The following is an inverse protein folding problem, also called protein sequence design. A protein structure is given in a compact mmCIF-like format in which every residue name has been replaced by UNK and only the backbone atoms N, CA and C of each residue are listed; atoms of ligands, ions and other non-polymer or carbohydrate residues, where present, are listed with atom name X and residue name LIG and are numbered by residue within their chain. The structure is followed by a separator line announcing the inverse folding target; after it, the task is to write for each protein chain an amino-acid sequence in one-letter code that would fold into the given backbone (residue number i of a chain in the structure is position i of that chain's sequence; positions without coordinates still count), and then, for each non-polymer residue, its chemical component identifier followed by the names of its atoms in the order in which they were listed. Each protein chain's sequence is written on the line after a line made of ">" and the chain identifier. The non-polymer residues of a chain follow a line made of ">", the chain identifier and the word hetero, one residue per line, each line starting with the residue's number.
data_IF_207996977742
#
_entry.id   IF_207996977742
#
_cell.length_a   1.000
_cell.length_b   1.000
_cell.length_c   1.000
_cell.angle_alpha   90.00
_cell.angle_beta   90.00
_cell.angle_gamma   90.00
#
_symmetry.space_group_name_H-M   'P 1'
#
loop_
_entity.id
_entity.type
_entity.pdbx_description
1 polymer ?
#
# COMPACT_ATOMS: atom_id res chain seq x y z
N UNK A 1 -12.76 0.85 12.10
CA UNK A 1 -12.62 2.12 10.50
C UNK A 1 -12.34 3.17 11.35
N UNK A 2 -12.77 3.89 11.90
CA UNK A 2 -12.60 5.52 12.40
C UNK A 2 -11.15 5.30 13.07
N UNK A 3 -10.69 4.68 13.89
CA UNK A 3 -9.21 4.65 14.02
C UNK A 3 -8.05 4.61 12.94
N UNK A 4 -7.95 3.94 12.22
CA UNK A 4 -7.09 4.15 11.02
C UNK A 4 -7.45 5.54 10.44
N UNK A 5 -8.55 5.82 9.57
CA UNK A 5 -8.53 7.16 9.68
C UNK A 5 -7.82 8.47 10.31
N UNK A 6 -7.97 8.37 11.60
CA UNK A 6 -7.51 9.27 12.63
C UNK A 6 -5.75 8.99 12.71
N UNK A 7 -5.20 7.76 12.29
CA UNK A 7 -4.09 7.53 12.24
C UNK A 7 -3.35 8.45 10.88
N UNK A 8 -4.26 8.31 10.24
CA UNK A 8 -3.45 8.58 8.83
C UNK A 8 -3.72 10.20 8.98
N UNK A 9 -4.62 10.36 9.28
CA UNK A 9 -4.96 12.13 9.67
C UNK A 9 -3.73 12.73 10.67
N UNK A 10 -3.50 12.28 11.79
CA UNK A 10 -2.27 12.31 12.51
C UNK A 10 -0.68 12.67 11.93
N UNK A 11 -0.85 11.45 10.84
CA UNK A 11 0.49 11.64 9.96
C UNK A 11 0.44 12.53 9.27
N UNK A 12 -0.62 12.70 8.67
CA UNK A 12 -0.40 14.13 7.74
C UNK A 12 -0.41 15.20 8.37
N UNK A 13 -0.45 15.69 9.66
CA UNK A 13 -0.55 16.82 9.99
C UNK A 13 1.13 17.35 10.65
N UNK A 14 1.34 16.05 10.67
CA UNK A 14 3.03 15.79 11.17
C UNK A 14 3.77 16.45 10.18
N UNK A 15 3.45 16.03 9.09
CA UNK A 15 4.34 15.78 7.55
C UNK A 15 4.49 17.32 7.35
N UNK A 16 5.59 18.28 6.84
CA UNK A 16 5.92 19.42 6.49
C UNK A 16 5.30 19.25 5.19
N UNK A 17 4.20 20.95 5.33
CA UNK A 17 3.49 21.40 4.69
C UNK A 17 3.89 22.34 3.36
N UNK A 18 5.21 22.64 3.28
CA UNK A 18 5.98 22.93 2.38
C UNK A 18 6.32 21.95 1.33
N UNK A 19 7.09 21.01 2.02
CA UNK A 19 7.37 19.52 1.22
C UNK A 19 6.28 18.39 0.79
N UNK A 20 5.22 18.24 1.26
CA UNK A 20 4.40 17.22 0.92
C UNK A 20 2.54 17.75 0.44
N UNK A 21 2.29 16.82 -0.58
CA UNK A 21 1.35 17.51 -1.11
C UNK A 21 0.40 16.32 -0.68
N UNK A 22 -0.81 16.24 0.10
CA UNK A 22 -1.82 14.82 0.34
C UNK A 22 -2.75 14.85 -0.10
N UNK A 23 -2.66 13.11 -0.98
CA UNK A 23 -4.08 12.68 -1.43
C UNK A 23 -4.63 11.70 -0.55
N UNK A 24 -6.00 11.72 -0.18
CA UNK A 24 -6.66 11.02 0.12
C UNK A 24 -7.84 9.98 -0.69
N UNK A 25 -7.43 8.61 -0.64
CA UNK A 25 -8.38 7.71 -1.10
C UNK A 25 -9.45 7.37 -0.09
N UNK A 26 -10.47 7.34 -0.58
CA UNK A 26 -11.34 6.81 0.20
C UNK A 26 -13.04 6.00 -0.76
N UNK A 27 -13.06 5.24 -0.04
CA UNK A 27 -14.62 4.17 -0.84
C UNK A 27 -15.79 4.73 -0.07
N UNK A 28 -15.55 5.33 1.14
CA UNK A 28 -16.45 5.34 2.84
C UNK A 28 -16.58 6.78 2.88
N UNK A 29 -17.19 7.35 3.13
CA UNK A 29 -17.34 9.01 3.85
C UNK A 29 -16.98 9.65 2.80
N UNK A 30 -16.85 10.95 3.63
CA UNK A 30 -16.79 12.19 2.91
C UNK A 30 -15.35 13.08 3.67
N UNK A 31 -14.42 13.88 2.99
CA UNK A 31 -13.89 15.13 3.66
C UNK A 31 -14.37 15.36 4.81
N UNK A 32 -13.36 15.58 6.21
CA UNK A 32 -13.84 16.59 7.57
C UNK A 32 -13.22 17.66 7.35
N UNK A 33 -13.77 18.43 7.64
CA UNK A 33 -13.37 19.64 7.93
C UNK A 33 -12.11 19.48 8.76
N UNK A 34 -11.49 18.78 9.43
CA UNK A 34 -10.76 18.55 10.08
C UNK A 34 -9.57 17.64 9.89
N UNK A 35 -9.80 16.97 8.50
CA UNK A 35 -8.41 16.13 7.43
C UNK A 35 -7.68 17.35 7.37
N UNK A 36 -6.35 17.61 7.04
CA UNK A 36 -5.48 18.26 6.38
C UNK A 36 -5.18 17.25 5.02
N UNK A 37 -5.74 17.44 3.60
CA UNK A 37 -6.07 16.94 2.96
C UNK A 37 -5.92 17.81 1.94
N UNK A 38 -5.01 17.79 0.42
CA UNK A 38 -4.86 18.90 -0.60
C UNK A 38 -5.83 18.36 -1.77
N UNK A 39 -6.10 16.99 -1.81
CA UNK A 39 -7.05 16.60 -3.02
C UNK A 39 -7.42 15.19 -2.00
N UNK A 40 -9.33 15.11 -2.12
CA UNK A 40 -10.29 13.95 -1.30
C UNK A 40 -10.63 13.38 -2.61
N UNK A 41 -10.11 12.36 -2.85
CA UNK A 41 -10.65 11.12 -3.91
C UNK A 41 -11.61 10.25 -3.59
N UNK A 42 -12.95 10.26 -3.50
CA UNK A 42 -14.05 9.64 -2.96
C UNK A 42 -14.44 8.68 -4.11
N UNK A 43 -14.88 7.50 -3.80
CA UNK A 43 -15.07 6.89 -4.94
C UNK A 43 -14.57 6.47 -6.34
N UNK A 44 -13.38 6.42 -6.40
CA UNK A 44 -12.65 6.55 -8.02
C UNK A 44 -12.78 4.92 -8.51
N UNK A 45 -13.31 5.01 -9.70
CA UNK A 45 -13.32 3.56 -10.23
C UNK A 45 -12.44 2.87 -10.90
N UNK A 46 -12.80 1.98 -10.48
CA UNK A 46 -11.35 0.88 -9.85
C UNK A 46 -9.94 0.57 -11.46
N UNK A 47 -10.58 1.59 -12.50
CA UNK A 47 -9.72 1.42 -13.75
C UNK A 47 -8.95 2.53 -14.13
N UNK A 48 -9.31 3.51 -12.76
CA UNK A 48 -8.67 5.28 -12.38
C UNK A 48 -7.81 5.26 -11.41
N UNK A 49 -8.19 3.92 -10.10
CA UNK A 49 -7.07 4.42 -9.30
C UNK A 49 -5.73 4.20 -9.82
N UNK A 50 -5.15 3.20 -10.81
CA UNK A 50 -3.71 3.02 -11.07
C UNK A 50 -3.33 4.36 -11.56
N UNK A 51 -3.81 5.36 -12.09
CA UNK A 51 -3.56 6.43 -12.85
C UNK A 51 -3.17 7.40 -11.28
N UNK A 52 -3.98 7.09 -10.41
CA UNK A 52 -4.00 8.21 -9.29
C UNK A 52 -2.04 7.46 -8.46
N UNK A 53 -2.40 6.64 -8.39
CA UNK A 53 -0.93 5.83 -7.86
C UNK A 53 0.25 6.10 -8.47
N UNK A 54 0.34 6.39 -9.51
CA UNK A 54 1.12 6.76 -10.79
C UNK A 54 1.29 8.21 -10.59
N UNK A 55 0.28 9.20 -10.13
CA UNK A 55 0.26 10.42 -9.57
C UNK A 55 1.38 11.03 -8.51
N UNK A 56 1.14 10.01 -7.32
CA UNK A 56 1.88 10.01 -6.32
C UNK A 56 3.16 9.31 -5.97
N UNK A 57 3.80 9.61 -5.27
CA UNK A 57 5.15 9.03 -5.13
C UNK A 57 5.54 8.02 -3.57
N UNK A 58 4.69 8.93 -2.89
CA UNK A 58 4.40 7.47 -1.85
C UNK A 58 3.35 7.24 -1.13
N UNK A 59 2.77 5.82 -0.78
CA UNK A 59 1.76 5.81 -0.20
C UNK A 59 2.00 5.40 1.19
N UNK A 60 1.40 5.97 2.23
CA UNK A 60 1.25 5.77 3.74
C UNK A 60 -0.05 4.73 3.86
N UNK A 61 -0.11 3.46 4.44
CA UNK A 61 -1.03 2.78 4.59
C UNK A 61 -0.95 2.17 5.97
N UNK A 62 -2.09 2.72 6.67
CA UNK A 62 -2.24 2.61 8.32
C UNK A 62 -3.18 1.42 8.86
N UNK A 63 -3.76 0.46 7.82
CA UNK A 63 -4.83 -0.39 8.33
C UNK A 63 -4.16 -1.58 9.38
N UNK A 64 -5.02 -1.43 10.82
CA UNK A 64 -5.03 -2.58 11.40
C UNK A 64 -5.18 -4.41 10.84
N UNK A 65 -6.35 -4.28 10.16
CA UNK A 65 -6.77 -5.49 9.75
C UNK A 65 -7.42 -5.95 8.12
N UNK A 66 -6.91 -6.56 7.38
CA UNK A 66 -6.62 -6.68 6.66
C UNK A 66 -6.69 -7.98 5.73
N UNK A 67 -7.19 -9.22 4.78
CA UNK A 67 -7.47 -10.35 4.20
C UNK A 67 -6.37 -10.12 3.12
N UNK A 68 -6.29 -9.24 2.19
CA UNK A 68 -5.06 -9.28 1.71
C UNK A 68 -5.31 -7.65 0.64
N UNK A 69 -4.19 -6.73 1.48
CA UNK A 69 -4.04 -5.03 1.28
C UNK A 69 -3.49 -4.94 -0.05
N UNK A 70 -4.17 -4.73 -1.37
CA UNK A 70 -3.95 -4.74 -2.38
C UNK A 70 -3.44 -3.38 -2.53
N UNK A 71 -3.82 -2.04 -1.67
CA UNK A 71 -3.59 -0.89 -2.21
C UNK A 71 -1.55 -0.53 -2.11
N UNK A 72 -0.95 -1.45 -0.83
CA UNK A 72 0.58 -1.24 -1.46
C UNK A 72 1.68 -2.03 -2.57
N UNK A 73 0.92 -3.21 -2.51
CA UNK A 73 1.37 -3.78 -4.32
C UNK A 73 0.42 -3.32 -5.48
N UNK A 74 -0.52 -2.35 -4.85
CA UNK A 74 -1.08 -1.64 -6.54
C UNK A 74 0.04 -0.21 -6.70
N UNK A 75 0.63 0.17 -6.06
CA UNK A 75 1.84 1.40 -5.39
C UNK A 75 2.71 0.79 -5.64
N UNK A 76 3.27 -0.48 -5.73
CA UNK A 76 4.59 -0.68 -5.98
C UNK A 76 4.44 -1.12 -7.61
N UNK A 77 3.61 -1.51 -8.35
CA UNK A 77 3.25 -2.02 -9.48
C UNK A 77 3.20 -0.89 -10.19
N UNK A 78 3.11 0.36 -9.49
CA UNK A 78 2.93 1.68 -10.73
C UNK A 78 4.47 2.42 -10.39
N UNK A 79 5.53 1.60 -9.84
CA UNK A 79 7.03 2.10 -9.04
C UNK A 79 6.78 3.18 -8.10
N UNK A 80 6.02 3.43 -7.18
CA UNK A 80 5.63 4.13 -6.43
C UNK A 80 6.24 3.63 -5.22
N UNK A 81 6.26 4.40 -3.91
CA UNK A 81 6.96 3.57 -2.48
C UNK A 81 6.18 3.49 -1.80
N UNK A 82 5.99 2.76 -0.77
CA UNK A 82 5.09 2.25 0.32
C UNK A 82 5.74 2.40 1.73
N UNK A 83 5.01 2.94 2.46
CA UNK A 83 5.16 3.35 4.14
C UNK A 83 4.05 2.62 5.05
N UNK A 84 3.87 1.30 5.29
CA UNK A 84 3.34 0.80 6.06
C UNK A 84 3.12 -0.01 7.18
N UNK A 85 2.13 0.14 7.87
CA UNK A 85 1.93 -0.73 9.09
C UNK A 85 1.56 -2.02 8.73
N UNK A 86 2.14 -3.32 9.00
CA UNK A 86 2.23 -5.04 9.01
C UNK A 86 0.61 -5.20 9.40
N UNK A 87 0.38 -6.03 8.93
CA UNK A 87 -0.47 -6.89 8.97
C UNK A 87 -1.00 -8.06 8.65
N UNK A 88 -1.60 -8.87 9.10
CA UNK A 88 -1.95 -10.62 8.57
C UNK A 88 -2.19 -10.37 7.07
N UNK A 89 -2.69 -9.63 6.68
CA UNK A 89 -3.27 -9.37 4.78
C UNK A 89 -2.18 -8.81 4.30
N UNK A 90 -1.10 -8.33 4.72
CA UNK A 90 0.18 -7.85 3.87
C UNK A 90 1.47 -7.98 4.59
N UNK A 91 1.85 -8.73 5.02
CA UNK A 91 2.99 -9.42 5.30
C UNK A 91 3.74 -10.62 4.82
N UNK A 92 2.81 -10.95 4.32
CA UNK A 92 3.33 -12.25 3.10
C UNK A 92 3.92 -11.31 1.92
N UNK A 93 3.70 -10.36 1.88
CA UNK A 93 4.74 -9.87 0.80
C UNK A 93 5.40 -8.50 0.65
N UNK A 94 5.16 -8.29 2.07
CA UNK A 94 6.46 -7.05 2.50
C UNK A 94 7.69 -7.33 2.94
N UNK A 95 8.16 -6.56 2.74
CA UNK A 95 9.97 -6.86 3.14
C UNK A 95 10.45 -5.48 3.25
N UNK A 96 10.48 -5.21 4.61
CA UNK A 96 11.15 -4.25 5.53
C UNK A 96 12.61 -3.75 4.97
N UNK A 97 12.82 -2.94 4.13
CA UNK A 97 14.26 -1.93 3.49
C UNK A 97 14.33 -2.92 2.54
N UNK A 98 13.62 -3.48 2.15
CA UNK A 98 13.48 -4.58 0.55
C UNK A 98 12.82 -3.64 -0.56
N UNK A 99 11.37 -3.41 -0.50
CA UNK A 99 10.38 -3.20 -1.13
C UNK A 99 9.04 -2.31 -0.83
N UNK A 100 9.57 -1.75 0.62
CA UNK A 100 8.70 -1.00 1.78
C UNK A 100 9.25 -0.74 2.63
N UNK A 101 9.08 0.23 3.14
CA UNK A 101 9.30 0.87 4.52
C UNK A 101 8.38 0.25 5.72
N UNK A 102 8.41 0.07 6.87
CA UNK A 102 7.84 -0.65 7.74
C UNK A 102 7.65 0.35 8.79
N UNK A 103 6.61 0.41 9.95
CA UNK A 103 6.43 1.40 10.84
C UNK A 103 5.38 0.71 11.56
N UNK A 104 5.99 0.24 13.31
CA UNK A 104 4.55 -0.03 14.11
C UNK A 104 3.27 0.50 13.97
N UNK A 105 1.99 0.02 13.83
CA UNK A 105 0.91 0.53 14.00
C UNK A 105 0.67 1.19 15.02
N UNK A 106 0.36 2.48 14.91
CA UNK A 106 0.09 3.60 15.72
C UNK A 106 1.30 4.59 16.36
N UNK A 107 2.67 3.84 15.71
CA UNK A 107 3.87 4.89 15.90
C UNK A 107 4.01 6.07 14.67
N UNK A 108 3.07 6.95 14.95
CA UNK A 108 3.54 8.05 14.16
C UNK A 108 4.58 8.90 13.61
N UNK A 109 5.41 9.06 15.10
CA UNK A 109 6.62 9.73 14.51
C UNK A 109 7.33 8.93 13.56
N UNK A 110 7.17 7.63 13.80
CA UNK A 110 8.18 6.22 12.71
C UNK A 110 8.03 6.69 11.01
N UNK A 111 6.29 6.02 11.21
CA UNK A 111 5.88 6.73 9.83
C UNK A 111 5.83 7.39 9.02
N UNK A 112 6.33 9.19 9.74
CA UNK A 112 6.81 10.39 9.29
C UNK A 112 8.52 10.45 9.46
N UNK A 113 8.74 9.86 10.21
CA UNK A 113 10.56 9.79 9.87
C UNK A 113 10.33 8.91 8.73
N UNK A 114 9.71 7.37 8.72
CA UNK A 114 9.88 6.43 7.14
C UNK A 114 9.67 7.91 5.62
N UNK A 115 8.52 8.87 6.04
CA UNK A 115 8.27 9.35 4.63
C UNK A 115 9.49 10.13 4.62
N UNK A 116 10.00 11.12 5.39
CA UNK A 116 10.70 12.00 5.26
C UNK A 116 12.26 11.29 4.70
N UNK A 117 12.77 10.03 5.21
CA UNK A 117 13.61 9.01 4.60
C UNK A 117 13.64 9.26 3.19
N UNK A 118 12.46 8.33 2.74
CA UNK A 118 11.69 8.42 1.73
C UNK A 118 12.11 9.73 0.64
N UNK A 119 11.64 10.57 1.03
CA UNK A 119 12.42 12.06 0.46
C UNK A 119 13.23 12.45 0.23
N UNK A 120 14.33 12.11 1.03
CA UNK A 120 16.13 13.02 0.94
C UNK A 120 16.93 11.51 0.57
N UNK A 121 16.65 10.16 0.67
CA UNK A 121 17.63 8.99 0.62
C UNK A 121 17.17 8.75 -1.02
N UNK A 122 17.62 8.89 -2.41
CA UNK A 122 17.23 8.48 -3.51
C UNK A 122 17.75 7.21 -3.70
N UNK A 123 19.28 6.34 -3.07
CA UNK A 123 19.12 5.29 -3.03
C UNK A 123 18.76 4.52 -2.66
N UNK A 124 17.87 4.59 -1.40
CA UNK A 124 16.97 4.19 -0.80
C UNK A 124 15.73 3.89 -2.12
N UNK A 125 15.05 5.09 -2.08
CA UNK A 125 13.87 4.94 -3.12
C UNK A 125 14.07 4.48 -4.25
N UNK A 126 15.10 4.09 -5.20
CA UNK A 126 15.62 3.29 -6.45
C UNK A 126 15.86 1.97 -5.86
N UNK A 127 16.28 1.27 -4.39
CA UNK A 127 15.97 0.16 -4.03
C UNK A 127 14.47 -0.61 -3.92
N UNK A 128 13.97 0.43 -2.97
CA UNK A 128 12.73 -0.14 -2.72
C UNK A 128 11.67 -0.49 -4.21
N UNK A 129 11.73 0.65 -4.95
CA UNK A 129 11.48 0.67 -5.94
C UNK A 129 11.12 -0.85 -6.97
N UNK A 130 12.80 -0.74 -7.20
CA UNK A 130 13.39 -1.83 -7.59
C UNK A 130 12.68 -3.32 -7.43
N UNK A 131 12.55 -3.22 -5.95
CA UNK A 131 11.81 -4.78 -4.96
C UNK A 131 10.66 -4.71 -4.86
N UNK A 132 9.69 -3.33 -5.30
CA UNK A 132 8.76 -3.14 -5.25
C UNK A 132 8.00 -3.74 -6.41
N UNK A 133 8.62 -3.59 -7.56
CA UNK A 133 8.20 -4.14 -9.26
C UNK A 133 8.19 -5.21 -8.89
N UNK A 134 9.60 -5.80 -8.36
CA UNK A 134 9.88 -7.08 -8.53
C UNK A 134 8.67 -7.90 -7.83
N UNK A 135 8.08 -7.35 -6.52
CA UNK A 135 7.12 -8.11 -5.95
C UNK A 135 5.67 -8.08 -6.49
N UNK A 136 5.40 -7.22 -7.62
CA UNK A 136 4.33 -6.99 -7.53
C UNK A 136 4.34 -7.63 -9.17
N UNK A 137 5.16 -8.10 -9.71
CA UNK A 137 5.50 -8.80 -11.31
C UNK A 137 5.06 -10.50 -10.72
N UNK A 138 6.08 -10.85 -9.17
CA UNK A 138 5.52 -11.86 -9.00
C UNK A 138 4.23 -12.61 -8.71
N UNK A 139 3.24 -11.60 -8.64
CA UNK A 139 1.90 -11.25 -7.90
C UNK A 139 0.75 -11.07 -9.37
N UNK A 140 1.22 -10.82 -10.65
CA UNK A 140 0.69 -10.65 -11.40
C UNK A 140 -0.28 -11.88 -12.31
N UNK A 141 -1.70 -11.22 -11.93
CA UNK A 141 -2.94 -12.35 -12.51
C UNK A 141 -2.72 -13.04 -13.14
N UNK A 142 -2.19 -13.39 -14.02
CA UNK A 142 -1.97 -14.34 -15.05
C UNK A 142 -1.02 -15.57 -14.51
N UNK A 143 -0.48 -15.60 -13.32
CA UNK A 143 1.05 -16.42 -12.89
C UNK A 143 0.02 -16.77 -12.00
N UNK A 144 -0.98 -16.59 -11.03
CA UNK A 144 -1.98 -16.35 -9.95
C UNK A 144 -3.25 -17.28 -10.63
N UNK A 145 -3.50 -17.16 -11.77
CA UNK A 145 -4.65 -17.49 -12.44
C UNK A 145 -3.80 -19.57 -12.77
N UNK A 146 -2.68 -19.77 -13.64
CA UNK A 146 -2.12 -20.59 -13.52
C UNK A 146 -1.86 -21.83 -12.40
N UNK A 147 -1.57 -20.84 -11.28
CA UNK A 147 -1.50 -21.71 -9.98
C UNK A 147 -2.56 -22.39 -9.52
N UNK A 148 -3.86 -21.07 -9.28
CA UNK A 148 -5.55 -22.01 -9.51
C UNK A 148 -5.88 -23.03 -10.04
N UNK A 149 -5.76 -22.77 -11.78
CA UNK A 149 -5.68 -24.13 -12.04
C UNK A 149 -5.55 -25.32 -12.36
N UNK A 150 -4.17 -25.12 -11.99
CA UNK A 150 -3.25 -26.56 -11.51
C UNK A 150 -3.60 -26.68 -10.18
N UNK A 151 -3.61 -26.35 -9.45
CA UNK A 151 -4.28 -27.05 -8.17
C UNK A 151 -5.96 -27.14 -8.36
N UNK A 152 -7.11 -26.75 -8.73
CA UNK A 152 -8.04 -27.79 -9.19
C UNK A 152 -7.97 -28.60 -9.78
N UNK A 153 -6.86 -29.00 -10.90
CA UNK A 153 -6.68 -29.95 -11.80
C UNK A 153 -5.91 -31.02 -10.53
N UNK A 154 -5.42 -30.55 -9.75
CA UNK A 154 -4.68 -31.54 -9.08
C UNK A 154 -5.73 -32.28 -7.93
N UNK A 155 -6.63 -31.11 -7.37
CA UNK A 155 -7.40 -31.84 -6.73
C UNK A 155 -8.97 -32.81 -7.31
N UNK A 156 -8.82 -32.30 -8.49
CA UNK A 156 -10.03 -33.50 -9.24
C UNK A 156 -9.04 -34.71 -9.72
N UNK A 157 -8.00 -34.71 -9.96
CA UNK A 157 -7.08 -36.00 -10.13
C UNK A 157 -6.96 -36.81 -8.77
N UNK A 158 -6.61 -36.01 -7.89
CA UNK A 158 -6.79 -37.03 -6.70
C UNK A 158 -8.16 -37.08 -5.49
N UNK A 159 -9.39 -36.71 -6.42
CA UNK A 159 -10.35 -36.77 -6.09
C UNK A 159 -11.04 -38.41 -5.84
N UNK A 160 -10.65 -39.49 -6.44
CA UNK A 160 -11.18 -40.52 -6.55
C UNK A 160 -10.34 -41.15 -5.15
N UNK A 161 -9.09 -41.01 -4.51
CA UNK A 161 -8.43 -41.94 -3.73
C UNK A 161 -8.59 -41.05 -2.24
N UNK A 162 -10.12 -40.54 -1.71
CA UNK A 162 -10.40 -40.21 -0.92
C UNK A 162 -12.21 -40.71 -1.20
#
# INVERSE_FOLDING_TARGET
>A
RNFEQFLAWISAEKLDKDKYEIYYLSYQGGAKSWYRVDKFLQRVPHDEVGKIYQSCDILLKTSILETFSYPPLEMMATGGLAVVAPNGGNIEYLRDEENCLMYKLGDIDKAVEQIDRLAEDALLRERLIAGGLETAKKREWSKIEEQIVTMYRDLKENADEY
#
